data_IF_758438010570
#
_entry.id   IF_758438010570
#
_cell.length_a   1.000
_cell.length_b   1.000
_cell.length_c   1.000
_cell.angle_alpha   90.00
_cell.angle_beta   90.00
_cell.angle_gamma   90.00
#
_symmetry.space_group_name_H-M   'P 1'
#
loop_
_entity.id
_entity.type
_entity.pdbx_description
1 polymer ?
#
# COMPACT_ATOMS: atom_id res chain seq x y z
N UNK A 1 -16.90 -15.68 35.02
CA UNK A 1 -16.98 -14.82 33.75
C UNK A 1 -15.92 -14.20 33.43
N UNK A 2 -14.66 -14.61 32.57
CA UNK A 2 -13.47 -14.08 32.39
C UNK A 2 -13.88 -13.20 30.66
N UNK A 3 -13.75 -11.41 31.12
CA UNK A 3 -14.00 -10.95 30.19
C UNK A 3 -13.18 -11.31 29.15
N UNK A 4 -13.44 -10.91 27.31
CA UNK A 4 -12.98 -11.22 26.09
C UNK A 4 -12.22 -9.83 26.17
N UNK A 5 -10.88 -10.11 26.38
CA UNK A 5 -9.50 -8.33 25.74
C UNK A 5 -8.89 -9.17 24.28
N UNK A 6 -9.79 -10.34 23.99
CA UNK A 6 -8.64 -10.75 22.71
C UNK A 6 -8.69 -10.22 21.45
N UNK A 7 -10.03 -9.52 21.41
CA UNK A 7 -10.59 -8.83 19.79
C UNK A 7 -10.26 -7.68 18.88
N UNK A 8 -9.58 -6.75 20.44
CA UNK A 8 -9.06 -5.86 19.64
C UNK A 8 -7.62 -5.83 19.16
N UNK A 9 -6.55 -6.36 20.58
CA UNK A 9 -4.84 -7.02 20.33
C UNK A 9 -4.83 -7.84 18.92
N UNK A 10 -5.67 -9.03 18.70
CA UNK A 10 -5.56 -9.30 17.67
C UNK A 10 -5.48 -8.30 16.01
N UNK A 11 -6.64 -7.51 16.06
CA UNK A 11 -6.41 -6.90 15.24
C UNK A 11 -5.27 -5.56 15.04
N UNK A 12 -4.67 -5.42 16.29
CA UNK A 12 -3.20 -4.33 16.10
C UNK A 12 -2.22 -5.20 15.95
N UNK A 13 -2.16 -6.55 16.16
CA UNK A 13 -0.94 -7.73 15.78
C UNK A 13 -0.85 -7.64 14.23
N UNK A 14 -2.33 -8.31 13.67
CA UNK A 14 -2.54 -8.61 12.30
C UNK A 14 -1.68 -6.92 11.46
N UNK A 15 -2.40 -5.71 11.85
CA UNK A 15 -1.82 -4.46 11.13
C UNK A 15 -0.73 -4.13 11.49
N UNK A 16 -0.01 -4.73 12.63
CA UNK A 16 1.85 -4.44 12.53
C UNK A 16 2.53 -4.97 11.82
N UNK A 17 1.99 -6.85 11.77
CA UNK A 17 2.52 -7.61 11.06
C UNK A 17 2.38 -7.17 9.93
N UNK A 18 1.64 -6.94 8.94
CA UNK A 18 1.13 -6.08 7.52
C UNK A 18 2.11 -4.95 7.33
N UNK A 19 2.07 -4.02 8.26
CA UNK A 19 3.13 -3.20 8.14
C UNK A 19 4.46 -3.26 8.01
N UNK A 20 5.00 -4.09 8.97
CA UNK A 20 6.29 -4.62 9.06
C UNK A 20 6.78 -5.56 7.51
N UNK A 21 5.81 -6.79 7.34
CA UNK A 21 6.20 -7.52 5.68
C UNK A 21 5.91 -6.13 5.08
N UNK A 22 5.20 -5.07 4.58
CA UNK A 22 5.13 -4.22 3.65
C UNK A 22 6.83 -3.55 3.60
N UNK A 23 7.61 -3.47 4.72
CA UNK A 23 8.72 -2.66 4.35
C UNK A 23 9.85 -3.65 4.54
N UNK A 24 10.02 -4.77 4.49
CA UNK A 24 10.49 -5.80 3.97
C UNK A 24 10.30 -6.53 2.13
N UNK A 25 11.57 -6.70 1.49
CA UNK A 25 11.91 -7.00 0.11
C UNK A 25 12.61 -8.30 0.04
N UNK A 26 11.50 -8.94 -0.91
CA UNK A 26 12.18 -10.15 -1.03
C UNK A 26 13.80 -10.75 -1.52
N UNK A 27 13.86 -9.45 -2.22
CA UNK A 27 15.16 -9.51 -2.50
C UNK A 27 16.56 -9.25 -1.82
N UNK A 28 17.01 -10.52 -1.21
CA UNK A 28 18.45 -10.61 -0.71
C UNK A 28 19.33 -8.86 -1.04
N UNK A 29 19.52 -8.09 -0.61
CA UNK A 29 20.57 -7.19 -0.73
C UNK A 29 20.64 -6.47 -1.92
N UNK A 30 19.66 -5.93 -1.69
CA UNK A 30 19.12 -4.67 -2.35
C UNK A 30 19.85 -3.63 -2.27
N UNK A 31 21.01 -2.70 -2.86
CA UNK A 31 21.43 -2.16 -2.92
C UNK A 31 20.90 -0.56 -3.27
N UNK A 32 21.40 0.95 -2.62
CA UNK A 32 20.81 1.99 -3.47
C UNK A 32 20.99 2.06 -5.11
N UNK A 33 21.98 1.67 -5.36
CA UNK A 33 22.63 1.67 -6.95
C UNK A 33 21.50 0.37 -7.60
N UNK A 34 20.38 -0.47 -7.46
CA UNK A 34 20.03 -1.10 -7.71
C UNK A 34 18.13 -0.79 -8.01
N UNK A 35 18.23 0.47 -7.17
CA UNK A 35 17.10 1.21 -6.86
C UNK A 35 17.07 2.01 -8.08
N UNK A 36 15.83 2.15 -9.36
CA UNK A 36 15.75 2.63 -10.28
C UNK A 36 14.46 3.19 -10.77
N UNK A 37 13.94 4.57 -11.31
CA UNK A 37 12.40 5.11 -11.54
C UNK A 37 11.57 4.21 -12.18
N UNK A 38 10.75 4.00 -11.58
CA UNK A 38 9.53 2.82 -11.87
C UNK A 38 9.83 1.47 -11.59
N UNK A 39 11.04 1.22 -10.55
CA UNK A 39 11.07 -0.28 -10.16
C UNK A 39 9.97 -0.63 -8.98
N UNK A 40 9.27 -1.47 -9.68
CA UNK A 40 8.18 -2.14 -8.40
C UNK A 40 9.22 -2.77 -7.33
N UNK A 41 9.49 -2.78 -5.93
CA UNK A 41 9.68 -4.11 -5.04
C UNK A 41 8.93 -4.26 -4.56
N UNK A 42 9.34 -6.35 -4.96
CA UNK A 42 8.05 -7.28 -4.29
C UNK A 42 8.31 -7.10 -2.85
N UNK A 43 7.35 -6.84 -1.53
CA UNK A 43 7.62 -7.16 -0.54
C UNK A 43 7.33 -8.60 0.06
N UNK A 44 7.56 -8.75 1.33
CA UNK A 44 7.28 -9.70 2.33
C UNK A 44 5.60 -9.43 2.53
N UNK A 45 4.49 -9.05 2.08
CA UNK A 45 3.23 -8.80 2.16
C UNK A 45 2.05 -9.38 1.36
N UNK A 46 1.94 -10.58 1.52
CA UNK A 46 0.98 -11.38 0.72
C UNK A 46 -0.12 -10.81 1.07
N UNK A 47 -0.85 -10.61 -0.01
CA UNK A 47 -2.69 -10.23 0.28
C UNK A 47 -3.00 -11.16 -0.16
N UNK A 48 -4.83 -11.91 0.25
CA UNK A 48 -5.28 -12.18 -0.45
C UNK A 48 -5.79 -11.67 -1.45
N UNK A 49 -6.78 -10.64 -1.04
CA UNK A 49 -7.02 -9.41 -2.31
C UNK A 49 -6.61 -9.13 -3.31
N UNK A 50 -5.18 -9.53 -3.05
CA UNK A 50 -4.50 -9.33 -4.57
C UNK A 50 -3.85 -10.86 -5.31
N UNK A 51 -4.91 -11.98 -5.05
CA UNK A 51 -4.75 -13.49 -5.46
C UNK A 51 -3.68 -14.46 -4.99
N UNK A 52 -3.57 -13.74 -3.90
CA UNK A 52 -2.28 -14.39 -3.14
C UNK A 52 -0.93 -13.97 -3.50
N UNK A 53 -1.02 -12.78 -4.22
CA UNK A 53 0.43 -12.10 -4.43
C UNK A 53 1.13 -11.17 -3.39
N UNK A 54 2.20 -10.77 -3.63
CA UNK A 54 2.77 -9.51 -3.14
C UNK A 54 2.88 -8.00 -2.81
N UNK A 55 2.42 -7.47 -2.14
CA UNK A 55 2.17 -5.74 -2.30
C UNK A 55 3.40 -5.50 -2.95
N UNK A 56 3.29 -4.14 -3.49
CA UNK A 56 4.82 -3.74 -4.28
C UNK A 56 4.75 -2.38 -4.02
N UNK A 57 6.25 -2.19 -3.80
CA UNK A 57 6.53 -0.42 -3.19
C UNK A 57 7.10 0.50 -4.82
N UNK A 58 6.07 1.33 -5.42
CA UNK A 58 7.14 1.41 -6.05
C UNK A 58 8.16 3.03 -6.16
N UNK A 59 9.13 2.39 -6.71
CA UNK A 59 10.21 3.54 -6.86
C UNK A 59 10.50 4.52 -7.75
N UNK A 60 10.40 5.33 -7.52
CA UNK A 60 10.53 6.99 -8.12
C UNK A 60 11.82 7.75 -7.37
N UNK A 61 12.91 8.10 -8.83
CA UNK A 61 14.15 8.41 -8.54
C UNK A 61 14.07 10.19 -9.05
N UNK A 62 14.40 11.03 -7.84
CA UNK A 62 14.36 12.32 -8.41
C UNK A 62 15.67 12.69 -8.59
N UNK A 63 16.38 12.76 -9.56
CA UNK A 63 17.91 12.87 -9.86
C UNK A 63 19.01 11.81 -9.52
N UNK A 64 20.00 12.17 -9.02
CA UNK A 64 21.07 11.43 -8.58
C UNK A 64 20.59 10.56 -7.56
N UNK A 65 20.25 10.82 -6.61
CA UNK A 65 20.73 10.97 -5.38
C UNK A 65 19.59 11.06 -4.31
N UNK A 66 18.24 11.19 -4.94
CA UNK A 66 17.00 10.97 -4.13
C UNK A 66 16.11 10.15 -4.64
N UNK A 67 15.61 9.37 -3.60
CA UNK A 67 14.46 8.16 -3.79
C UNK A 67 13.96 8.59 -3.15
N UNK A 68 12.54 8.32 -3.78
CA UNK A 68 10.66 8.19 -3.36
C UNK A 68 10.81 7.27 -3.10
N UNK A 69 9.70 6.18 -2.39
CA UNK A 69 9.13 4.89 -1.95
C UNK A 69 7.66 5.48 -1.84
N UNK A 70 6.64 4.87 -2.64
CA UNK A 70 5.24 5.42 -2.38
C UNK A 70 5.07 7.05 -2.95
N UNK A 71 5.74 7.57 -3.60
CA UNK A 71 6.19 9.01 -3.84
C UNK A 71 5.87 9.82 -2.75
N UNK A 72 6.03 9.48 -1.45
CA UNK A 72 5.92 9.83 -0.38
C UNK A 72 7.21 9.77 0.62
N UNK A 73 7.35 8.62 1.02
CA UNK A 73 8.24 8.17 1.84
C UNK A 73 9.46 8.20 1.20
N UNK A 74 10.72 8.87 2.13
CA UNK A 74 12.16 9.21 1.53
C UNK A 74 13.82 8.38 1.79
N UNK A 75 14.25 7.48 1.26
CA UNK A 75 15.51 7.21 1.81
C UNK A 75 16.45 7.92 2.02
N UNK A 76 16.54 8.02 3.36
CA UNK A 76 17.12 8.86 4.37
C UNK A 76 19.06 8.30 4.55
N UNK A 77 19.16 7.03 4.97
CA UNK A 77 20.30 6.46 5.06
C UNK A 77 20.02 5.16 4.12
N UNK A 78 21.20 4.72 4.05
CA UNK A 78 21.12 3.50 2.98
C UNK A 78 22.14 2.67 2.64
N UNK A 79 22.18 1.48 2.13
CA UNK A 79 23.42 0.48 2.12
C UNK A 79 24.03 -0.13 3.24
N UNK A 80 23.14 -0.17 4.53
CA UNK A 80 23.90 -0.15 5.55
C UNK A 80 23.60 -1.78 5.80
N UNK A 81 24.86 -2.35 5.73
CA UNK A 81 24.75 -4.09 5.43
C UNK A 81 24.65 -4.54 6.77
N UNK A 82 24.18 -5.71 6.62
CA UNK A 82 23.54 -6.65 7.95
C UNK A 82 23.93 -8.12 7.54
N UNK A 83 23.65 -8.73 8.61
CA UNK A 83 24.36 -10.12 8.90
C UNK A 83 23.95 -10.91 7.43
N UNK A 84 22.34 -10.78 7.05
CA UNK A 84 21.56 -11.42 6.15
C UNK A 84 21.33 -10.29 4.82
N UNK A 85 21.24 -9.20 4.76
CA UNK A 85 20.71 -8.25 4.06
C UNK A 85 21.71 -6.87 4.10
N UNK A 86 20.32 -6.05 3.35
CA UNK A 86 20.73 -4.29 3.58
C UNK A 86 19.41 -3.85 4.07
N UNK A 87 20.00 -2.38 5.34
CA UNK A 87 18.87 -2.23 5.42
C UNK A 87 19.36 -0.63 4.81
N UNK A 88 17.88 0.04 4.58
CA UNK A 88 17.64 1.53 4.72
C UNK A 88 16.57 1.99 5.68
N UNK A 89 17.22 2.97 5.85
CA UNK A 89 16.40 4.27 6.65
C UNK A 89 15.17 5.02 5.76
N UNK A 90 13.77 4.82 6.40
CA UNK A 90 13.02 5.97 5.19
C UNK A 90 13.18 6.87 6.28
N UNK A 91 12.02 8.03 5.79
CA UNK A 91 11.49 8.84 6.23
C UNK A 91 10.05 9.23 7.00
N UNK A 92 9.29 7.96 6.42
CA UNK A 92 7.94 7.82 7.19
C UNK A 92 7.60 6.49 6.64
N UNK A 93 6.59 6.07 7.72
CA UNK A 93 6.18 4.74 7.80
C UNK A 93 5.49 4.18 6.58
N UNK A 94 6.21 2.96 6.02
CA UNK A 94 5.02 2.50 4.81
C UNK A 94 3.72 1.76 4.62
N UNK A 95 2.91 3.03 4.56
CA UNK A 95 1.39 2.35 4.67
C UNK A 95 0.99 1.55 3.98
N UNK A 96 0.76 0.12 3.87
CA UNK A 96 -0.02 -0.81 2.45
C UNK A 96 -1.02 0.36 1.57
N UNK A 97 -1.30 0.32 0.57
CA UNK A 97 -2.21 1.00 0.08
C UNK A 97 -4.31 0.42 0.18
N UNK A 98 -4.70 1.50 0.39
CA UNK A 98 -6.23 0.54 1.18
C UNK A 98 -6.77 0.22 -0.34
N UNK A 99 -7.93 -0.67 -0.34
CA UNK A 99 -8.51 -1.35 -1.97
C UNK A 99 -9.19 0.20 -2.36
N UNK A 100 -9.48 -0.06 -3.81
CA UNK A 100 -10.55 1.24 -4.47
C UNK A 100 -11.79 1.36 -4.46
N UNK A 101 -12.34 0.63 -3.01
CA UNK A 101 -13.69 0.94 -2.58
C UNK A 101 -13.38 2.04 -1.65
N UNK A 102 -12.44 1.41 -0.63
CA UNK A 102 -11.88 2.09 0.67
C UNK A 102 -11.50 3.70 0.25
N UNK A 103 -10.53 3.57 -0.84
CA UNK A 103 -10.24 5.06 -0.96
C UNK A 103 -11.08 5.68 -1.46
N UNK A 104 -12.64 5.51 -2.23
CA UNK A 104 -13.85 6.51 -2.63
C UNK A 104 -14.37 6.78 -1.38
N UNK A 105 -14.38 5.78 -0.73
CA UNK A 105 -15.50 6.06 0.56
C UNK A 105 -14.54 7.12 1.35
N UNK A 106 -13.53 7.01 1.55
CA UNK A 106 -13.08 7.96 2.60
C UNK A 106 -12.64 9.20 2.23
N UNK A 107 -12.70 9.29 0.84
CA UNK A 107 -12.40 10.57 0.27
C UNK A 107 -14.05 11.52 -0.69
N UNK A 108 -14.84 11.43 0.27
CA UNK A 108 -15.79 12.08 -0.37
C UNK A 108 -16.04 13.17 -1.18
N UNK A 109 -15.19 13.94 -0.36
CA UNK A 109 -15.00 15.10 -1.49
C UNK A 109 -14.71 15.02 -3.09
N UNK A 110 -13.76 14.37 -3.24
CA UNK A 110 -13.64 13.67 -4.16
C UNK A 110 -14.22 12.63 -5.02
N UNK A 111 -15.50 11.77 -4.20
CA UNK A 111 -15.34 10.42 -4.88
C UNK A 111 -17.07 10.47 -4.31
N UNK A 112 -17.68 10.96 -3.68
CA UNK A 112 -18.79 10.76 -3.30
C UNK A 112 -20.13 10.18 -4.34
N UNK A 113 -19.68 10.71 -5.63
CA UNK A 113 -21.04 10.67 -6.64
C UNK A 113 -20.52 9.25 -6.65
N UNK A 114 -19.29 9.04 -7.46
CA UNK A 114 -19.13 7.66 -7.68
C UNK A 114 -19.43 6.63 -6.41
N UNK A 115 -18.98 6.55 -4.98
CA UNK A 115 -19.24 6.15 -4.66
C UNK A 115 -21.07 6.07 -4.08
N UNK A 116 -21.67 6.65 -4.12
CA UNK A 116 -23.30 6.29 -3.95
C UNK A 116 -23.61 5.71 -5.28
N UNK A 117 -22.82 6.00 -6.54
CA UNK A 117 -23.49 4.88 -8.09
C UNK A 117 -23.25 3.82 -7.78
N UNK A 118 -22.02 3.20 -7.05
CA UNK A 118 -21.74 2.35 -6.82
C UNK A 118 -22.26 1.39 -5.66
N UNK A 119 -23.17 2.10 -4.45
CA UNK A 119 -24.07 2.22 -3.63
C UNK A 119 -25.44 1.59 -4.18
N UNK A 120 -25.90 2.36 -5.33
CA UNK A 120 -27.36 2.14 -6.05
C UNK A 120 -27.57 1.23 -7.03
N UNK A 121 -26.13 0.64 -8.16
CA UNK A 121 -25.99 -0.34 -8.87
C UNK A 121 -25.79 -1.60 -8.44
N UNK A 122 -25.77 -1.49 -6.98
CA UNK A 122 -25.83 -2.82 -5.61
C UNK A 122 -23.86 -2.85 -6.47
N UNK A 123 -22.91 -2.36 -7.25
CA UNK A 123 -21.79 -2.89 -7.30
C UNK A 123 -20.61 -2.82 -6.09
N UNK A 124 -21.32 -2.35 -5.62
CA UNK A 124 -20.16 -1.88 -3.90
C UNK A 124 -19.64 -3.37 -3.51
N UNK A 125 -20.68 -4.13 -3.58
CA UNK A 125 -20.02 -5.80 -3.03
C UNK A 125 -19.20 -6.29 -3.76
N UNK A 126 -19.06 -6.08 -5.35
CA UNK A 126 -19.04 -6.79 -6.17
C UNK A 126 -17.08 -6.27 -6.48
N UNK A 127 -17.16 -4.45 -6.72
CA UNK A 127 -15.81 -4.01 -6.55
C UNK A 127 -14.75 -4.43 -4.98
N UNK A 128 -15.76 -4.23 -4.00
CA UNK A 128 -14.77 -4.92 -2.86
C UNK A 128 -14.20 -6.07 -2.77
N UNK A 129 -15.30 -7.22 -3.47
CA UNK A 129 -14.81 -8.63 -3.37
C UNK A 129 -13.51 -8.99 -4.88
N UNK A 130 -13.66 -7.96 -5.80
CA UNK A 130 -12.36 -8.62 -6.76
C UNK A 130 -11.09 -8.18 -6.43
N UNK A 131 -10.34 -9.50 -6.47
CA UNK A 131 -9.10 -9.06 -6.21
C UNK A 131 -8.16 -8.35 -7.40
N UNK A 132 -7.26 -8.05 -7.21
CA UNK A 132 -6.49 -6.94 -7.98
C UNK A 132 -6.89 -6.46 -9.14
N UNK A 133 -7.88 -6.05 -9.06
CA UNK A 133 -8.59 -4.48 -9.93
C UNK A 133 -7.60 -3.28 -10.11
N UNK A 134 -7.78 -2.95 -11.55
CA UNK A 134 -7.20 -1.65 -11.94
C UNK A 134 -9.06 -0.43 -12.38
N UNK A 135 -8.87 0.01 -11.03
CA UNK A 135 -10.17 0.82 -11.39
C UNK A 135 -10.21 2.16 -12.23
N UNK A 136 -10.35 2.87 -12.85
CA UNK A 136 -10.56 4.29 -13.16
C UNK A 136 -11.76 5.11 -12.42
N UNK A 137 -11.61 5.74 -11.09
CA UNK A 137 -12.58 6.43 -10.23
C UNK A 137 -13.10 7.47 -10.87
N UNK A 138 -14.18 8.00 -11.64
CA UNK A 138 -14.34 9.22 -12.05
C UNK A 138 -14.73 10.73 -10.47
N UNK A 139 -13.62 11.30 -10.40
CA UNK A 139 -14.42 12.42 -9.09
C UNK A 139 -15.61 13.15 -9.72
N UNK A 140 -15.83 14.02 -8.34
CA UNK A 140 -17.08 14.77 -8.75
C UNK A 140 -17.24 15.75 -9.51
N UNK A 141 -16.41 16.33 -9.50
CA UNK A 141 -16.08 17.10 -11.08
C UNK A 141 -16.55 16.22 -12.25
N UNK A 142 -16.20 15.29 -12.54
CA UNK A 142 -15.75 14.20 -13.74
C UNK A 142 -17.66 14.03 -14.00
N UNK A 143 -18.93 14.23 -12.80
CA UNK A 143 -19.83 14.16 -13.07
C UNK A 143 -20.71 15.65 -13.58
N UNK A 144 -20.05 16.64 -13.28
CA UNK A 144 -20.72 17.88 -13.78
C UNK A 144 -20.17 18.13 -14.96
N UNK A 145 -21.55 18.34 -15.78
CA UNK A 145 -21.58 18.66 -17.03
C UNK A 145 -21.22 20.33 -17.53
#
# INVERSE_FOLDING_TARGET
>A
MLSNHGGAVLNNDRMMSAIIRYHVVAEKKMKMGDLHDGKLLETELELSELGHRKQVIRVVQLGKRRVLLNMYSRIIDSDMEAANGVVHAVSEVLMPPSNALEIATLLPAEFSIHALALHVTGMAKRVGNSNAISALVPSNTAWKK
#
